data_IF_751214489722
#
_entry.id   IF_751214489722
#
_cell.length_a   1.000
_cell.length_b   1.000
_cell.length_c   1.000
_cell.angle_alpha   90.00
_cell.angle_beta   90.00
_cell.angle_gamma   90.00
#
_symmetry.space_group_name_H-M   'P 1'
#
loop_
_entity.id
_entity.type
_entity.pdbx_description
1 polymer ?
#
# COMPACT_ATOMS: atom_id res chain seq x y z
N UNK A 1 -37.13 2.52 -10.79
CA UNK A 1 -35.72 3.46 -10.60
C UNK A 1 -35.22 1.90 -10.91
N UNK A 2 -34.24 2.25 -12.77
CA UNK A 2 -33.85 0.88 -13.00
C UNK A 2 -32.46 1.38 -11.66
N UNK A 3 -31.45 -0.01 -11.59
CA UNK A 3 -30.66 -0.29 -10.49
C UNK A 3 -29.65 -0.03 -11.62
N UNK A 4 -28.91 1.12 -11.40
CA UNK A 4 -27.61 1.32 -11.85
C UNK A 4 -26.90 0.55 -11.88
N UNK A 5 -26.08 -0.65 -12.69
CA UNK A 5 -25.61 -1.37 -12.09
C UNK A 5 -23.76 -0.96 -12.54
N UNK A 6 -22.74 -1.19 -11.48
CA UNK A 6 -21.59 -0.99 -11.73
C UNK A 6 -21.22 -1.86 -12.84
N UNK A 7 -19.57 -2.25 -12.92
CA UNK A 7 -18.32 -2.65 -13.74
C UNK A 7 -17.80 -3.27 -12.95
N UNK A 8 -17.50 -4.80 -12.91
CA UNK A 8 -16.03 -4.96 -12.31
C UNK A 8 -15.04 -4.79 -13.54
N UNK A 9 -14.19 -4.62 -13.36
CA UNK A 9 -12.91 -4.07 -14.29
C UNK A 9 -11.65 -5.55 -13.46
N UNK A 10 -11.26 -5.96 -14.58
CA UNK A 10 -9.95 -7.25 -14.85
C UNK A 10 -9.01 -6.97 -15.72
N UNK A 11 -7.65 -7.05 -15.35
CA UNK A 11 -6.65 -7.04 -15.97
C UNK A 11 -6.28 -8.47 -16.38
N UNK A 12 -6.00 -8.63 -17.47
CA UNK A 12 -6.18 -9.88 -18.18
C UNK A 12 -4.76 -9.70 -18.98
N UNK A 13 -3.41 -10.75 -18.60
CA UNK A 13 -2.53 -11.25 -19.30
C UNK A 13 -2.93 -11.94 -20.92
N UNK A 14 -2.16 -11.41 -21.74
CA UNK A 14 -2.76 -12.15 -23.03
C UNK A 14 -2.16 -13.35 -23.09
N UNK A 15 -0.70 -13.21 -22.67
CA UNK A 15 0.24 -14.61 -22.78
C UNK A 15 -0.30 -15.92 -22.40
N UNK A 16 -0.95 -16.23 -21.35
CA UNK A 16 -1.31 -17.38 -21.06
C UNK A 16 -3.49 -16.95 -20.07
N UNK A 17 -4.15 -16.31 -20.53
CA UNK A 17 -5.47 -15.89 -20.02
C UNK A 17 -5.43 -15.59 -18.81
N UNK A 18 -4.63 -15.41 -17.80
CA UNK A 18 -4.25 -15.14 -15.79
C UNK A 18 -5.25 -13.56 -16.29
N UNK A 19 -5.73 -13.27 -14.95
CA UNK A 19 -6.66 -12.36 -14.99
C UNK A 19 -6.75 -11.72 -13.44
N UNK A 20 -6.80 -10.77 -13.10
CA UNK A 20 -6.51 -10.10 -11.66
C UNK A 20 -7.69 -8.96 -11.93
N UNK A 21 -8.77 -8.49 -10.38
CA UNK A 21 -9.49 -7.60 -10.90
C UNK A 21 -8.44 -5.92 -9.98
N UNK A 22 -8.68 -5.05 -10.64
CA UNK A 22 -8.36 -3.86 -10.90
C UNK A 22 -9.68 -3.17 -9.82
N UNK A 23 -10.78 -2.68 -10.25
CA UNK A 23 -11.47 -2.13 -9.70
C UNK A 23 -13.09 -3.39 -9.26
N UNK A 24 -13.82 -3.82 -8.06
CA UNK A 24 -14.20 -3.96 -7.87
C UNK A 24 -16.09 -3.38 -8.26
N UNK A 25 -16.50 -2.57 -8.25
CA UNK A 25 -17.30 -1.35 -8.45
C UNK A 25 -16.85 -0.28 -9.18
N UNK A 26 -17.36 0.11 -10.46
CA UNK A 26 -16.67 1.24 -10.88
C UNK A 26 -17.62 1.79 -11.99
N UNK A 27 -17.37 2.40 -12.91
CA UNK A 27 -18.27 3.05 -14.04
C UNK A 27 -17.48 2.92 -15.66
N UNK A 28 -18.11 3.02 -16.53
CA UNK A 28 -17.25 3.33 -17.84
C UNK A 28 -16.42 4.59 -17.76
N UNK A 29 -16.70 5.67 -17.17
CA UNK A 29 -15.75 6.77 -17.46
C UNK A 29 -14.37 6.55 -16.42
N UNK A 30 -14.10 5.08 -16.16
CA UNK A 30 -13.46 5.54 -15.23
C UNK A 30 -12.33 3.61 -15.49
N UNK A 31 -12.84 3.32 -17.07
CA UNK A 31 -12.19 2.47 -17.70
C UNK A 31 -10.58 2.63 -18.05
N UNK A 32 -10.33 3.79 -18.59
CA UNK A 32 -8.98 4.16 -18.76
C UNK A 32 -7.90 4.71 -17.98
N UNK A 33 -8.54 4.35 -16.94
CA UNK A 33 -8.03 4.87 -15.70
C UNK A 33 -7.27 3.30 -15.23
N UNK A 34 -8.28 2.53 -14.83
CA UNK A 34 -8.25 1.17 -14.88
C UNK A 34 -6.91 0.28 -15.29
N UNK A 35 -7.31 0.42 -16.71
CA UNK A 35 -6.18 0.01 -18.31
C UNK A 35 -4.93 0.53 -17.76
N UNK A 36 -4.63 2.16 -17.43
CA UNK A 36 -3.25 2.55 -16.66
C UNK A 36 -2.68 1.55 -15.84
N UNK A 37 -3.46 1.29 -14.72
CA UNK A 37 -3.46 0.93 -13.68
C UNK A 37 -2.97 -0.54 -14.30
N UNK A 38 -3.50 -1.45 -14.42
CA UNK A 38 -3.81 -2.69 -14.91
C UNK A 38 -1.82 -2.84 -16.35
N UNK A 39 -1.57 -2.22 -17.10
CA UNK A 39 -0.75 -1.43 -17.53
C UNK A 39 0.40 -1.47 -16.46
N UNK A 40 0.77 -0.79 -15.46
CA UNK A 40 1.68 -0.73 -14.61
C UNK A 40 1.81 -1.56 -13.41
N UNK A 41 1.02 -2.46 -13.14
CA UNK A 41 0.60 -3.63 -12.39
C UNK A 41 1.90 -4.73 -13.03
N UNK A 42 1.59 -4.62 -14.44
CA UNK A 42 2.26 -5.50 -15.44
C UNK A 42 3.27 -5.25 -16.73
N UNK A 43 4.37 -4.76 -16.23
CA UNK A 43 5.00 -3.94 -17.23
C UNK A 43 5.65 -5.31 -18.21
N UNK A 44 5.86 -6.54 -17.47
CA UNK A 44 6.40 -7.53 -18.40
C UNK A 44 5.67 -8.35 -18.72
N UNK A 45 4.68 -7.94 -19.21
CA UNK A 45 3.25 -8.67 -20.21
C UNK A 45 2.51 -7.60 -20.87
N UNK A 46 1.96 -8.89 -21.87
CA UNK A 46 1.12 -7.81 -22.80
C UNK A 46 -0.31 -8.08 -21.88
N UNK A 47 -1.08 -7.32 -21.80
CA UNK A 47 -2.06 -7.14 -20.96
C UNK A 47 -3.49 -6.58 -21.45
N UNK A 48 -4.31 -6.49 -21.26
CA UNK A 48 -5.79 -5.79 -21.65
C UNK A 48 -6.71 -6.01 -20.65
N UNK A 49 -7.77 -4.86 -20.72
CA UNK A 49 -8.41 -4.69 -19.44
C UNK A 49 -9.65 -5.06 -20.31
N UNK A 50 -10.31 -6.10 -19.32
CA UNK A 50 -11.62 -6.63 -19.36
C UNK A 50 -12.57 -6.28 -18.65
N UNK A 51 -13.97 -6.23 -18.80
CA UNK A 51 -14.95 -5.55 -17.64
C UNK A 51 -16.50 -6.35 -17.90
N UNK A 52 -17.37 -6.29 -16.93
CA UNK A 52 -18.51 -7.41 -16.81
C UNK A 52 -19.54 -6.49 -15.88
N UNK A 53 -20.28 -6.94 -16.47
CA UNK A 53 -21.63 -6.14 -15.19
C UNK A 53 -21.64 -6.83 -13.77
N UNK A 54 -22.03 -5.55 -12.65
CA UNK A 54 -21.63 -6.29 -11.25
C UNK A 54 -22.78 -5.00 -10.80
N UNK A 55 -23.95 -6.65 -10.09
CA UNK A 55 -24.11 -7.69 -10.10
C UNK A 55 -24.34 -7.84 -11.30
N UNK A 56 -24.33 -9.92 -11.02
CA UNK A 56 -25.24 -10.62 -11.83
C UNK A 56 -23.89 -11.74 -13.31
N UNK A 57 -22.93 -10.66 -13.26
CA UNK A 57 -22.02 -11.40 -14.55
C UNK A 57 -20.80 -11.70 -13.51
N UNK A 58 -20.12 -12.54 -14.48
CA UNK A 58 -18.70 -13.06 -14.14
C UNK A 58 -17.28 -12.89 -15.25
N UNK A 59 -16.49 -13.42 -15.30
CA UNK A 59 -15.23 -13.25 -16.06
C UNK A 59 -15.70 -13.96 -17.69
N UNK A 60 -16.49 -15.10 -17.52
CA UNK A 60 -16.89 -15.56 -18.90
C UNK A 60 -17.43 -14.72 -19.95
N UNK A 61 -18.04 -14.01 -19.14
CA UNK A 61 -19.36 -12.70 -19.49
C UNK A 61 -18.47 -11.13 -19.71
N UNK A 62 -16.92 -11.47 -19.35
CA UNK A 62 -16.48 -10.10 -19.70
C UNK A 62 -15.96 -9.65 -21.04
N UNK A 63 -16.09 -8.35 -21.36
CA UNK A 63 -15.63 -7.57 -22.81
C UNK A 63 -14.68 -6.82 -22.44
N UNK A 64 -13.46 -7.06 -23.81
CA UNK A 64 -12.70 -5.82 -23.45
C UNK A 64 -12.87 -4.63 -23.95
N UNK A 65 -12.35 -3.54 -23.82
CA UNK A 65 -12.59 -2.35 -24.66
C UNK A 65 -12.92 -2.04 -25.95
N UNK A 66 -12.36 -3.48 -26.71
CA UNK A 66 -12.88 -3.53 -28.40
C UNK A 66 -14.42 -3.99 -28.85
N UNK A 67 -14.67 -4.48 -27.21
CA UNK A 67 -15.81 -5.18 -27.34
C UNK A 67 -15.52 -6.92 -27.89
N UNK A 68 -14.22 -7.30 -27.25
CA UNK A 68 -13.98 -9.03 -27.52
C UNK A 68 -14.44 -9.63 -26.52
N UNK A 69 -14.98 -10.60 -26.45
CA UNK A 69 -15.36 -11.28 -25.03
C UNK A 69 -13.72 -12.04 -24.07
N UNK A 70 -13.52 -12.08 -23.27
CA UNK A 70 -12.53 -12.99 -22.89
C UNK A 70 -12.93 -13.90 -23.39
N UNK A 71 -13.69 -15.05 -23.01
CA UNK A 71 -13.17 -16.48 -23.46
C UNK A 71 -13.20 -16.86 -25.43
N UNK A 72 -13.52 -15.18 -26.09
CA UNK A 72 -12.81 -15.67 -27.45
C UNK A 72 -10.95 -15.50 -27.17
N UNK A 73 -10.33 -15.27 -26.20
CA UNK A 73 -9.03 -14.99 -26.06
C UNK A 73 -8.43 -16.35 -26.65
N UNK A 74 -7.35 -16.90 -27.15
CA UNK A 74 -7.45 -18.44 -27.56
C UNK A 74 -6.31 -18.81 -26.12
N UNK A 75 -5.58 -17.93 -25.22
CA UNK A 75 -5.34 -18.74 -23.72
C UNK A 75 -6.54 -18.41 -22.71
N UNK A 76 -7.38 -17.81 -22.92
CA UNK A 76 -8.65 -18.20 -22.08
C UNK A 76 -8.62 -19.41 -21.17
N UNK A 77 -8.17 -18.98 -19.64
CA UNK A 77 -8.83 -19.57 -18.93
C UNK A 77 -7.19 -20.64 -18.47
N UNK A 78 -6.31 -20.85 -19.58
CA UNK A 78 -4.95 -21.49 -19.49
C UNK A 78 -4.33 -21.44 -18.60
N UNK A 79 -4.30 -20.52 -18.03
CA UNK A 79 -3.71 -20.56 -16.24
C UNK A 79 -4.07 -21.59 -14.92
N UNK A 80 -5.63 -21.94 -15.64
CA UNK A 80 -5.78 -22.78 -14.64
C UNK A 80 -5.52 -24.54 -15.12
N UNK A 81 -5.60 -24.85 -16.30
CA UNK A 81 -4.71 -26.24 -16.24
C UNK A 81 -3.00 -26.25 -16.69
N UNK A 82 -2.87 -25.19 -16.47
CA UNK A 82 -1.05 -24.91 -16.44
C UNK A 82 -0.48 -23.65 -16.20
N UNK A 83 0.32 -23.64 -15.77
CA UNK A 83 1.56 -22.77 -15.02
C UNK A 83 2.58 -22.07 -16.33
N UNK A 84 2.13 -20.59 -17.03
CA UNK A 84 3.34 -20.33 -18.21
C UNK A 84 4.46 -19.86 -17.57
N UNK A 85 5.64 -20.60 -17.50
CA UNK A 85 7.00 -19.47 -16.50
C UNK A 85 7.55 -18.30 -17.52
N UNK A 86 7.15 -18.54 -18.99
CA UNK A 86 7.58 -17.19 -19.98
C UNK A 86 6.29 -16.02 -20.17
N UNK A 87 5.27 -16.39 -19.26
CA UNK A 87 4.18 -14.96 -19.11
C UNK A 87 4.33 -14.86 -17.66
N UNK A 88 4.63 -13.65 -16.93
CA UNK A 88 4.59 -13.18 -15.76
C UNK A 88 4.68 -11.50 -15.90
N UNK A 89 3.95 -10.73 -14.83
CA UNK A 89 4.39 -8.91 -14.72
C UNK A 89 5.09 -8.63 -14.78
N UNK A 90 6.48 -9.42 -14.13
CA UNK A 90 7.99 -9.25 -14.35
C UNK A 90 9.15 -10.17 -14.14
N UNK A 91 9.75 -9.05 -14.97
CA UNK A 91 10.88 -10.04 -15.71
C UNK A 91 11.36 -11.10 -15.09
N UNK A 92 12.04 -12.40 -15.77
CA UNK A 92 12.77 -13.33 -15.19
C UNK A 92 13.94 -12.71 -14.34
N UNK A 93 14.17 -13.34 -12.81
CA UNK A 93 15.28 -13.01 -11.58
C UNK A 93 15.08 -11.16 -11.32
N UNK A 94 14.17 -10.52 -11.97
CA UNK A 94 14.18 -9.36 -11.40
C UNK A 94 12.98 -8.96 -10.09
N UNK A 95 13.16 -8.32 -9.15
CA UNK A 95 12.24 -7.95 -7.74
C UNK A 95 11.08 -7.42 -8.18
N UNK A 96 10.15 -7.63 -7.13
CA UNK A 96 8.85 -6.44 -7.22
C UNK A 96 9.07 -5.22 -7.03
N UNK A 97 10.10 -4.90 -6.54
CA UNK A 97 10.48 -3.59 -6.05
C UNK A 97 10.97 -2.80 -7.69
N UNK A 98 11.82 -3.85 -7.97
CA UNK A 98 12.57 -3.16 -9.17
C UNK A 98 11.60 -2.99 -10.67
N UNK A 99 10.67 -4.41 -10.66
CA UNK A 99 9.25 -4.21 -11.78
C UNK A 99 8.70 -2.99 -11.37
N UNK A 100 7.91 -2.22 -10.37
CA UNK A 100 7.18 -1.07 -9.94
C UNK A 100 7.80 -0.39 -9.62
N UNK A 101 9.25 0.13 -9.87
CA UNK A 101 9.66 0.90 -9.74
C UNK A 101 9.87 2.09 -11.13
N UNK A 102 9.67 1.32 -11.84
CA UNK A 102 9.28 2.09 -13.69
C UNK A 102 8.50 3.15 -14.00
N UNK A 103 7.94 3.00 -12.71
CA UNK A 103 6.39 4.32 -12.62
C UNK A 103 6.74 5.04 -11.82
N UNK A 104 6.27 6.67 -12.21
CA UNK A 104 6.18 7.57 -11.07
C UNK A 104 5.23 7.30 -10.08
N UNK A 105 5.93 7.77 -9.09
CA UNK A 105 4.64 7.32 -7.81
C UNK A 105 3.75 8.74 -7.48
N UNK A 106 2.83 8.69 -8.45
CA UNK A 106 1.49 9.46 -8.28
C UNK A 106 1.21 9.83 -6.81
N UNK A 107 1.20 9.41 -5.96
CA UNK A 107 0.77 9.71 -4.71
C UNK A 107 2.01 10.60 -3.42
N UNK A 108 3.36 11.19 -4.45
CA UNK A 108 4.25 11.75 -3.82
C UNK A 108 3.40 13.31 -4.47
N UNK A 109 3.36 13.97 -3.24
CA UNK A 109 3.19 16.11 -3.32
C UNK A 109 4.07 16.51 -2.32
N UNK A 110 3.91 17.20 -3.03
CA UNK A 110 5.13 18.79 -3.12
C UNK A 110 5.04 18.95 -1.37
N UNK A 111 6.25 18.35 -0.91
CA UNK A 111 6.78 18.60 0.65
C UNK A 111 6.91 17.35 1.31
N UNK A 112 6.47 16.12 0.57
CA UNK A 112 6.95 14.80 1.02
C UNK A 112 8.69 14.51 1.06
N UNK A 113 8.87 13.48 2.59
CA UNK A 113 10.08 13.09 2.29
C UNK A 113 10.42 11.83 1.91
N UNK A 114 11.06 11.65 1.00
CA UNK A 114 10.78 10.07 0.38
C UNK A 114 12.55 9.77 1.27
N UNK A 115 12.29 8.44 1.67
CA UNK A 115 13.70 8.49 2.54
C UNK A 115 13.75 6.87 1.38
N UNK A 116 14.98 7.07 0.90
CA UNK A 116 15.74 6.05 0.17
C UNK A 116 16.66 5.34 1.10
N UNK A 117 16.81 4.01 0.33
CA UNK A 117 17.72 3.06 1.79
C UNK A 117 18.65 3.76 1.50
N UNK A 118 20.03 4.66 0.54
CA UNK A 118 20.48 5.36 0.95
C UNK A 118 20.56 6.15 2.14
N UNK A 119 19.81 7.23 2.05
CA UNK A 119 19.21 8.12 2.85
C UNK A 119 18.89 7.52 4.32
N UNK A 120 18.04 6.41 4.36
CA UNK A 120 18.11 5.43 5.58
C UNK A 120 18.84 4.97 5.97
N UNK A 121 20.11 4.55 5.42
CA UNK A 121 21.46 4.16 6.06
C UNK A 121 22.22 5.33 6.48
N UNK A 122 22.09 7.06 5.97
CA UNK A 122 23.03 8.30 6.57
C UNK A 122 21.88 8.29 8.00
N UNK A 123 20.51 8.24 7.97
CA UNK A 123 19.95 8.62 8.75
C UNK A 123 20.13 7.58 10.25
N UNK A 124 20.40 6.12 9.99
CA UNK A 124 20.68 5.22 11.01
C UNK A 124 22.07 5.37 11.51
N UNK A 125 22.86 6.04 10.75
CA UNK A 125 23.97 6.09 11.05
C UNK A 125 24.51 6.85 12.38
N UNK A 126 25.09 6.69 13.59
CA UNK A 126 25.64 7.76 14.28
C UNK A 126 26.54 8.75 13.99
N UNK A 127 26.09 10.25 14.07
CA UNK A 127 26.98 11.62 13.45
C UNK A 127 27.86 11.87 14.21
N UNK A 128 29.06 12.24 14.13
CA UNK A 128 30.26 12.59 14.51
C UNK A 128 30.87 13.80 14.35
N UNK A 129 31.05 14.71 15.02
CA UNK A 129 31.93 15.91 14.68
C UNK A 129 33.27 15.86 14.01
N UNK A 130 33.72 16.93 13.42
CA UNK A 130 35.38 17.10 13.11
C UNK A 130 36.52 16.41 13.70
N UNK A 131 36.10 16.21 15.38
CA UNK A 131 36.92 15.38 16.43
C UNK A 131 36.41 13.98 16.72
N UNK A 132 35.50 13.48 16.16
CA UNK A 132 35.39 12.52 16.39
C UNK A 132 34.13 11.95 17.47
N UNK A 133 33.63 13.22 18.31
CA UNK A 133 32.28 12.70 19.00
C UNK A 133 31.33 12.80 18.37
N UNK A 134 30.45 11.84 19.15
CA UNK A 134 28.90 11.68 18.37
C UNK A 134 28.06 12.56 18.97
N UNK A 135 27.57 13.51 17.78
CA UNK A 135 26.91 14.44 17.74
C UNK A 135 25.07 13.96 17.59
N UNK A 136 24.70 14.42 18.90
CA UNK A 136 22.79 14.51 19.71
C UNK A 136 22.84 15.43 18.69
N UNK A 137 21.76 15.58 17.99
CA UNK A 137 20.83 16.68 17.35
C UNK A 137 20.31 16.82 19.04
N UNK A 138 20.11 17.99 19.30
CA UNK A 138 19.65 18.40 20.56
C UNK A 138 18.12 18.82 19.62
N UNK A 139 16.97 18.75 20.30
CA UNK A 139 15.99 18.92 19.68
C UNK A 139 15.35 20.14 19.93
N UNK A 140 16.25 21.05 20.23
CA UNK A 140 15.73 22.77 20.03
C UNK A 140 16.77 23.45 19.48
N UNK A 141 16.88 24.23 17.97
CA UNK A 141 17.38 25.15 17.27
C UNK A 141 17.57 26.25 17.40
N UNK A 142 17.35 26.92 19.08
CA UNK A 142 16.60 27.93 19.35
C UNK A 142 17.51 28.70 20.38
N UNK A 143 18.61 28.22 21.34
CA UNK A 143 19.01 28.14 22.13
C UNK A 143 20.81 28.81 22.58
N UNK A 144 20.95 29.47 21.28
CA UNK A 144 22.28 30.59 21.53
C UNK A 144 21.87 31.73 21.34
N UNK A 145 21.35 32.29 22.28
CA UNK A 145 21.56 34.08 21.94
C UNK A 145 21.63 33.94 22.67
N UNK A 146 22.76 34.31 24.16
CA UNK A 146 23.17 35.17 24.99
C UNK A 146 22.54 35.73 25.75
N UNK A 147 22.27 35.58 27.49
CA UNK A 147 22.09 36.41 28.49
C UNK A 147 22.29 37.54 28.86
N UNK A 148 21.39 38.79 29.17
CA UNK A 148 21.19 38.90 30.73
C UNK A 148 19.63 39.85 31.32
N UNK A 149 19.80 40.28 32.05
CA UNK A 149 19.23 39.52 33.38
C UNK A 149 18.05 40.10 33.63
N UNK A 150 17.62 39.49 34.71
CA UNK A 150 16.15 39.94 35.20
C UNK A 150 14.90 41.03 35.72
N UNK A 151 14.04 40.83 35.99
CA UNK A 151 12.56 41.91 36.71
C UNK A 151 11.46 41.04 36.01
N UNK A 152 10.81 40.66 36.26
CA UNK A 152 9.67 40.96 36.75
C UNK A 152 8.38 40.19 37.55
N UNK A 153 7.76 39.89 38.71
CA UNK A 153 6.70 39.15 38.83
C UNK A 153 5.22 39.22 38.32
N UNK A 154 4.27 38.39 38.58
CA UNK A 154 2.80 38.16 38.36
C UNK A 154 2.62 37.48 36.84
N UNK A 155 1.90 36.12 36.92
CA UNK A 155 1.46 35.64 38.12
C UNK A 155 -0.60 36.01 36.78
N UNK A 156 -0.71 34.60 35.88
CA UNK A 156 -2.27 34.36 36.68
C UNK A 156 -2.34 33.22 35.52
N UNK A 157 -3.35 32.19 35.81
CA UNK A 157 -4.01 31.34 35.33
C UNK A 157 -4.34 31.01 34.06
N UNK A 158 -4.63 30.11 33.11
CA UNK A 158 -5.97 29.59 32.87
C UNK A 158 -5.78 27.83 32.71
N UNK A 159 -6.80 26.97 33.15
CA UNK A 159 -7.16 25.63 32.82
C UNK A 159 -7.08 25.22 31.34
N UNK A 160 -6.34 24.02 30.94
CA UNK A 160 -7.05 23.28 30.18
C UNK A 160 -8.72 22.50 30.41
N UNK A 161 -9.52 22.04 29.52
CA UNK A 161 -10.87 21.94 29.93
C UNK A 161 -10.45 20.44 28.93
N UNK A 162 -10.64 19.17 29.42
CA UNK A 162 -10.99 18.11 29.38
C UNK A 162 -12.14 17.86 28.55
N UNK A 163 -12.50 16.71 27.29
CA UNK A 163 -13.62 16.15 27.33
C UNK A 163 -12.95 14.09 26.93
N UNK A 164 -13.33 13.99 28.02
CA UNK A 164 -14.15 13.33 28.76
C UNK A 164 -15.15 11.52 27.68
N UNK A 165 -14.26 10.40 27.67
CA UNK A 165 -15.04 9.49 26.65
C UNK A 165 -15.33 8.10 27.08
N UNK A 166 -17.05 7.86 27.32
CA UNK A 166 -17.80 7.50 28.06
C UNK A 166 -17.59 6.20 27.59
N UNK A 167 -17.60 5.01 28.18
CA UNK A 167 -17.88 3.51 27.54
C UNK A 167 -18.97 3.49 27.70
N UNK A 168 -19.75 2.15 26.80
CA UNK A 168 -20.55 1.06 27.39
C UNK A 168 -20.36 -0.31 26.40
N UNK A 169 -20.57 -1.26 27.22
CA UNK A 169 -20.29 -2.93 26.77
C UNK A 169 -21.53 -2.90 25.84
N UNK A 170 -21.24 -4.62 25.26
CA UNK A 170 -21.72 -5.95 26.38
C UNK A 170 -21.18 -7.13 26.52
N UNK A 171 -21.47 -7.89 27.34
CA UNK A 171 -21.32 -8.91 28.57
C UNK A 171 -20.93 -10.49 27.49
N UNK A 172 -20.13 -10.75 28.56
CA UNK A 172 -19.61 -12.46 28.40
C UNK A 172 -20.15 -13.50 28.39
N UNK A 173 -19.50 -14.47 27.68
CA UNK A 173 -19.40 -16.14 27.39
C UNK A 173 -18.19 -16.68 28.03
N UNK A 174 -18.31 -17.59 28.72
CA UNK A 174 -17.10 -17.59 29.63
C UNK A 174 -16.44 -18.92 29.49
N UNK A 175 -15.00 -19.48 28.81
CA UNK A 175 -14.50 -20.43 29.13
C UNK A 175 -13.17 -20.21 29.48
N UNK A 176 -12.73 -20.98 30.15
CA UNK A 176 -11.45 -21.71 30.84
C UNK A 176 -9.82 -21.09 30.35
N UNK A 177 -9.20 -20.77 31.52
CA UNK A 177 -7.98 -20.02 31.16
C UNK A 177 -6.82 -20.83 31.16
N UNK A 178 -6.74 -21.96 30.85
CA UNK A 178 -5.58 -22.63 31.22
C UNK A 178 -5.19 -23.38 30.17
N UNK A 179 -5.31 -23.01 28.74
CA UNK A 179 -4.39 -23.46 27.73
C UNK A 179 -5.33 -22.92 25.98
N UNK A 180 -3.95 -21.34 25.99
CA UNK A 180 -4.34 -20.56 24.92
C UNK A 180 -2.79 -20.96 24.24
N UNK A 181 -2.52 -21.79 23.39
CA UNK A 181 -0.72 -21.43 23.10
C UNK A 181 -1.00 -20.67 21.70
N UNK A 182 -0.73 -19.74 22.11
CA UNK A 182 -0.25 -18.77 20.98
C UNK A 182 1.09 -19.27 20.02
N UNK A 183 0.98 -19.16 19.01
CA UNK A 183 1.72 -19.17 17.88
C UNK A 183 2.93 -17.75 17.96
N UNK A 184 3.73 -17.65 17.80
CA UNK A 184 4.75 -16.14 17.76
C UNK A 184 4.82 -16.71 16.71
N UNK A 185 4.65 -15.74 15.34
CA UNK A 185 4.55 -15.78 14.10
C UNK A 185 5.48 -14.59 14.25
N UNK A 186 7.08 -14.40 14.71
CA UNK A 186 7.62 -13.16 13.72
C UNK A 186 9.20 -13.63 13.94
N UNK A 187 9.82 -12.87 13.10
CA UNK A 187 10.87 -13.15 12.58
C UNK A 187 11.84 -13.13 14.02
N UNK A 188 12.98 -13.62 14.49
CA UNK A 188 13.55 -13.83 15.48
C UNK A 188 15.04 -13.06 15.90
N UNK A 189 14.64 -12.10 16.07
CA UNK A 189 15.83 -11.07 15.94
C UNK A 189 16.86 -10.96 17.18
N UNK A 190 16.47 -11.31 18.43
CA UNK A 190 17.07 -11.86 19.86
C UNK A 190 17.62 -12.64 19.79
N UNK A 191 19.12 -13.22 20.40
CA UNK A 191 19.69 -14.13 20.89
C UNK A 191 19.49 -14.14 22.69
N UNK A 192 18.74 -15.73 22.66
CA UNK A 192 18.30 -15.95 24.32
C UNK A 192 19.29 -16.01 25.10
N UNK A 193 19.33 -15.21 26.12
CA UNK A 193 20.24 -14.98 27.59
C UNK A 193 20.04 -16.65 28.54
#
# INVERSE_FOLDING_TARGET
MPLSGTYRTLCVRTCDGYYFPISYSTVPGKFAEDEALCRRLCPAAEVALYSHRNPGEDIARAVSSNGRAYSDLPTAFSYRKAYNASCSCRAPGQSWEEALRQGEDQTLERGDIVVTEERSRQMSQPRFDAQGKPVNPDPNPNLTRQAPPSSTKAGVSTTPVTPAAAASTPEKTEEDPTKRKVRAVGPAFYPAR
#
